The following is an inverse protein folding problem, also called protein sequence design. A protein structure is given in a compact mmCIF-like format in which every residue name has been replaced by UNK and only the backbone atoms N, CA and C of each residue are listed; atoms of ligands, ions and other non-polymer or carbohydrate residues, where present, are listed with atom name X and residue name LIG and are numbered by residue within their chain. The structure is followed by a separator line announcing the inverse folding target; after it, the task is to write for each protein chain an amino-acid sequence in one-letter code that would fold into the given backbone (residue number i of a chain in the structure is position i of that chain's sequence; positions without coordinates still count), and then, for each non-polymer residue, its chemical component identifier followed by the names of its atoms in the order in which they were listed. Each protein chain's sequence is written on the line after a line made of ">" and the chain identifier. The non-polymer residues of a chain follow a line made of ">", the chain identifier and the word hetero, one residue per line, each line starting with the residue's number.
data_IF_729788607011
#
_entry.id   IF_729788607011
#
_cell.length_a   1.000
_cell.length_b   1.000
_cell.length_c   1.000
_cell.angle_alpha   90.00
_cell.angle_beta   90.00
_cell.angle_gamma   90.00
#
_symmetry.space_group_name_H-M   'P 1'
#
loop_
_entity.id
_entity.type
_entity.pdbx_description
1 polymer ?
#
# COMPACT_ATOMS: atom_id res chain seq x y z
N UNK A 1 -0.38 -7.94 0.51
CA UNK A 1 0.34 -8.77 1.34
C UNK A 1 -0.48 -9.40 1.94
N UNK A 2 -0.51 -10.67 2.78
CA UNK A 2 -0.91 -11.60 3.77
C UNK A 2 -0.01 -11.80 4.94
N UNK A 3 -0.69 -11.25 6.22
CA UNK A 3 0.02 -10.64 7.47
C UNK A 3 -0.99 -12.08 7.99
N UNK A 4 0.43 -12.70 8.69
CA UNK A 4 -0.20 -14.17 9.62
C UNK A 4 -0.99 -13.99 10.73
N UNK A 5 -2.02 -14.51 11.38
CA UNK A 5 -2.40 -14.74 12.66
C UNK A 5 -1.93 -14.28 13.81
N UNK A 6 -2.16 -13.23 14.94
CA UNK A 6 -0.98 -13.21 16.11
C UNK A 6 -1.40 -14.39 16.98
N UNK A 7 0.22 -15.14 17.71
CA UNK A 7 0.52 -15.87 18.34
C UNK A 7 -0.53 -15.59 19.82
N UNK A 8 -0.42 -14.66 20.36
CA UNK A 8 -1.42 -13.93 21.61
C UNK A 8 -1.69 -12.60 21.04
N UNK A 9 -3.10 -12.84 22.20
CA UNK A 9 -4.03 -11.48 22.40
C UNK A 9 -3.58 -10.02 22.10
N UNK A 10 -1.92 -10.31 23.32
CA UNK A 10 -1.31 -9.23 23.46
C UNK A 10 -0.08 -8.78 22.37
N UNK A 11 -0.20 -9.77 21.83
CA UNK A 11 0.77 -9.32 19.82
C UNK A 11 0.17 -8.05 18.75
N UNK A 12 0.94 -7.07 19.11
CA UNK A 12 0.55 -5.97 18.31
C UNK A 12 -0.09 -6.09 17.20
N UNK A 13 -1.38 -5.67 16.80
CA UNK A 13 -2.42 -5.92 15.49
C UNK A 13 -2.14 -4.84 14.81
N UNK A 14 -1.12 -3.53 14.98
CA UNK A 14 -0.70 -2.82 14.04
C UNK A 14 1.10 -2.73 13.45
N UNK A 15 1.88 -3.88 14.18
CA UNK A 15 3.36 -3.57 13.94
C UNK A 15 3.59 -3.11 12.07
N UNK A 16 2.82 -3.97 11.20
CA UNK A 16 3.56 -3.60 10.13
C UNK A 16 3.02 -2.12 9.59
N UNK A 17 1.67 -1.71 10.00
CA UNK A 17 1.53 -0.05 9.62
C UNK A 17 2.36 0.38 10.34
N UNK A 18 2.24 0.58 11.69
CA UNK A 18 4.07 1.37 12.29
C UNK A 18 5.65 0.78 11.84
N UNK A 19 5.57 -0.47 11.48
CA UNK A 19 7.01 -0.34 10.91
C UNK A 19 7.31 0.40 9.71
N UNK A 20 5.82 0.80 8.45
CA UNK A 20 5.79 1.54 7.29
C UNK A 20 5.33 2.69 7.88
N UNK A 21 5.61 3.00 8.81
CA UNK A 21 5.50 4.52 9.57
C UNK A 21 4.01 5.16 8.97
N UNK A 22 2.62 4.24 8.94
CA UNK A 22 1.56 4.75 8.51
C UNK A 22 0.94 5.05 9.87
N UNK A 23 0.95 4.22 11.32
CA UNK A 23 1.14 4.80 12.28
C UNK A 23 1.81 4.79 13.61
N UNK A 24 1.29 5.87 14.52
CA UNK A 24 1.72 6.78 15.60
C UNK A 24 2.72 5.59 16.86
N UNK A 25 1.64 4.64 16.57
CA UNK A 25 2.47 3.49 17.32
C UNK A 25 2.15 1.87 16.73
N UNK A 26 2.38 0.95 17.56
CA UNK A 26 2.39 -0.52 16.91
C UNK A 26 1.18 -1.50 17.33
N UNK A 27 0.49 -0.32 18.00
CA UNK A 27 -1.22 -1.16 19.19
C UNK A 27 -1.68 -0.61 18.80
N UNK A 28 -2.21 0.74 18.14
CA UNK A 28 -3.54 1.77 17.77
C UNK A 28 -3.30 1.66 16.54
N UNK A 29 -4.78 2.14 15.69
CA UNK A 29 -4.37 2.28 14.58
C UNK A 29 -4.67 3.83 14.00
N UNK A 30 -4.44 5.02 15.19
CA UNK A 30 -4.02 6.39 14.67
C UNK A 30 -3.00 6.53 13.66
N UNK A 31 -3.50 7.34 12.69
CA UNK A 31 -2.36 7.78 11.82
C UNK A 31 -1.03 8.58 12.12
N UNK A 32 0.22 8.39 11.75
CA UNK A 32 1.49 9.25 11.86
C UNK A 32 1.09 10.47 11.15
N UNK A 33 2.02 11.76 11.07
CA UNK A 33 2.01 12.67 9.88
C UNK A 33 2.22 12.62 8.41
N UNK A 34 0.99 13.39 7.94
CA UNK A 34 1.21 13.08 6.51
C UNK A 34 0.08 12.08 6.33
N UNK A 35 -0.12 11.03 7.13
CA UNK A 35 -1.73 10.35 6.28
C UNK A 35 -2.80 10.42 6.91
N UNK A 36 -3.71 10.29 6.03
CA UNK A 36 -5.17 10.43 6.09
C UNK A 36 -5.86 9.32 6.25
N UNK A 37 -7.22 9.30 6.87
CA UNK A 37 -8.40 8.49 7.11
C UNK A 37 -9.25 8.49 6.09
N UNK A 38 -9.33 7.61 5.27
CA UNK A 38 -10.74 7.65 4.31
C UNK A 38 -12.11 7.11 4.61
N UNK A 39 -12.87 7.40 3.71
CA UNK A 39 -13.73 7.19 3.78
C UNK A 39 -14.56 5.90 3.18
N UNK A 40 -13.63 5.78 1.75
CA UNK A 40 -14.09 4.32 0.94
C UNK A 40 -12.69 3.82 0.10
N UNK A 41 -13.05 2.73 -0.15
CA UNK A 41 -11.57 2.40 -0.93
C UNK A 41 -12.43 1.00 -2.03
N UNK A 42 -12.61 1.04 -3.05
CA UNK A 42 -12.98 0.29 -3.80
C UNK A 42 -12.28 -1.31 -4.20
N UNK A 43 -11.33 -1.67 -3.76
CA UNK A 43 -10.49 -2.87 -3.47
C UNK A 43 -10.76 -3.16 -1.91
N UNK A 44 -11.22 -4.68 -1.41
CA UNK A 44 -10.70 -5.01 -0.37
C UNK A 44 -10.13 -6.32 -0.62
N UNK A 45 -9.85 -7.33 0.66
CA UNK A 45 -9.45 -8.54 0.98
C UNK A 45 -10.27 -9.12 1.84
N UNK A 46 -10.77 -10.18 1.27
CA UNK A 46 -11.77 -10.69 1.94
C UNK A 46 -10.73 -12.14 2.73
N UNK A 47 -11.03 -12.62 4.31
CA UNK A 47 -9.69 -12.98 4.74
C UNK A 47 -11.15 -13.70 5.73
N UNK A 48 -10.85 -15.42 5.52
CA UNK A 48 -12.17 -16.02 6.23
C UNK A 48 -10.88 -16.44 7.48
N UNK A 49 -11.33 -16.94 8.83
CA UNK A 49 -10.98 -17.42 9.84
C UNK A 49 -10.14 -18.65 9.53
N UNK A 50 -9.12 -18.75 10.45
CA UNK A 50 -8.06 -20.03 10.01
C UNK A 50 -8.89 -21.44 10.92
N UNK A 51 -8.26 -22.35 10.44
CA UNK A 51 -8.34 -23.59 11.03
C UNK A 51 -7.70 -24.11 11.93
N UNK A 52 -7.64 -25.07 12.76
CA UNK A 52 -6.53 -26.10 13.25
C UNK A 52 -5.29 -26.36 12.23
N UNK A 53 -5.60 -26.64 11.30
CA UNK A 53 -5.00 -27.12 10.27
C UNK A 53 -4.58 -26.29 9.38
N UNK A 54 -5.33 -26.15 8.54
CA UNK A 54 -5.61 -24.79 7.42
C UNK A 54 -5.61 -23.68 7.43
N UNK A 55 -4.81 -22.76 6.67
CA UNK A 55 -5.36 -21.06 6.84
C UNK A 55 -6.27 -21.02 6.22
N UNK A 56 -7.05 -19.31 6.42
CA UNK A 56 -8.47 -19.31 5.88
C UNK A 56 -8.04 -18.78 4.67
N UNK A 57 -9.54 -18.17 3.60
CA UNK A 57 -9.32 -18.53 2.16
C UNK A 57 -8.81 -16.88 2.12
N UNK A 58 -8.13 -16.38 0.95
CA UNK A 58 -7.59 -14.89 1.40
C UNK A 58 -7.61 -14.81 -0.17
N UNK A 59 -9.10 -13.67 -0.91
CA UNK A 59 -8.96 -13.41 -2.01
C UNK A 59 -9.49 -11.85 -1.85
N UNK A 60 -8.57 -11.17 -2.93
CA UNK A 60 -8.83 -9.64 -3.54
C UNK A 60 -10.64 -9.66 -4.10
N UNK A 61 -11.15 -8.69 -3.82
CA UNK A 61 -12.58 -8.00 -4.43
C UNK A 61 -12.44 -6.76 -4.70
N UNK A 62 -13.23 -6.24 -5.63
CA UNK A 62 -13.17 -4.82 -6.38
C UNK A 62 -14.41 -4.64 -6.44
N UNK A 63 -14.32 -3.38 -6.73
CA UNK A 63 -15.70 -2.94 -7.49
C UNK A 63 -16.58 -1.95 -6.23
N UNK A 64 -17.80 -1.56 -6.95
CA UNK A 64 -18.88 -0.97 -5.72
C UNK A 64 -19.23 -1.85 -5.14
N UNK A 65 -19.48 -2.87 -4.74
CA UNK A 65 -20.03 -3.88 -3.85
C UNK A 65 -18.50 -4.12 -2.55
N UNK A 66 -17.66 -3.94 -3.41
CA UNK A 66 -16.59 -3.50 -1.81
C UNK A 66 -16.32 -2.45 -1.37
N UNK A 67 -16.37 -1.43 -2.25
CA UNK A 67 -17.01 -0.10 -1.45
C UNK A 67 -17.96 -0.10 -0.67
N UNK A 68 -19.19 -0.64 -0.88
CA UNK A 68 -20.35 -1.20 0.15
C UNK A 68 -20.23 -1.42 1.64
N UNK A 69 -19.65 -2.55 0.97
CA UNK A 69 -18.62 -3.97 2.08
C UNK A 69 -18.07 -3.49 2.95
N UNK A 70 -16.90 -2.24 2.19
CA UNK A 70 -16.28 -1.66 3.64
C UNK A 70 -16.67 -0.54 4.45
N UNK A 71 -16.90 0.03 3.88
CA UNK A 71 -18.25 0.92 5.03
C UNK A 71 -19.35 0.12 5.58
N UNK A 72 -19.68 -0.71 5.49
CA UNK A 72 -20.87 -1.34 6.53
C UNK A 72 -20.30 -2.76 7.34
N UNK A 73 -18.92 -3.04 7.02
CA UNK A 73 -17.78 -3.90 7.84
C UNK A 73 -17.85 -2.80 9.70
N UNK A 74 -17.67 -3.63 10.54
CA UNK A 74 -17.72 -3.32 12.01
C UNK A 74 -16.74 -3.84 12.82
N UNK A 75 -15.98 -3.14 13.79
CA UNK A 75 -15.05 -3.87 14.48
C UNK A 75 -14.28 -4.34 13.84
N UNK A 76 -13.70 -5.56 14.29
CA UNK A 76 -11.99 -5.96 13.86
C UNK A 76 -12.45 -6.87 12.27
N UNK A 77 -13.68 -6.30 11.83
CA UNK A 77 -14.18 -6.74 10.44
C UNK A 77 -14.08 -5.48 9.73
N UNK A 78 -13.76 -4.59 9.87
CA UNK A 78 -13.88 -3.30 9.51
C UNK A 78 -12.25 -3.10 9.01
N UNK A 79 -11.92 -3.08 7.55
CA UNK A 79 -10.83 -2.28 7.37
C UNK A 79 -10.40 -0.61 7.50
N UNK A 80 -9.41 -0.16 8.25
CA UNK A 80 -8.59 0.65 8.30
C UNK A 80 -8.05 1.29 6.54
N UNK A 81 -8.32 2.31 6.32
CA UNK A 81 -8.05 3.16 4.86
C UNK A 81 -7.70 4.06 5.02
N UNK A 82 -5.93 3.90 4.54
CA UNK A 82 -5.54 5.03 4.73
C UNK A 82 -5.03 5.72 3.17
N UNK A 83 -4.32 6.90 3.21
CA UNK A 83 -4.63 7.98 2.43
C UNK A 83 -2.72 8.34 2.51
N UNK A 84 -2.45 8.97 1.41
CA UNK A 84 -1.06 9.69 1.31
C UNK A 84 -0.48 10.16 0.15
N UNK A 85 -0.97 11.57 0.01
CA UNK A 85 -0.86 12.20 -1.31
C UNK A 85 0.91 12.02 -1.72
N UNK A 86 1.52 12.04 -2.58
CA UNK A 86 2.42 11.99 -3.54
C UNK A 86 2.21 13.13 -4.36
N UNK A 87 3.73 13.06 -4.82
CA UNK A 87 3.88 14.24 -6.04
C UNK A 87 4.37 13.08 -7.41
N UNK A 88 3.42 12.47 -7.81
CA UNK A 88 3.15 11.72 -9.01
C UNK A 88 3.92 12.35 -10.16
N UNK A 89 4.76 12.43 -11.01
CA UNK A 89 5.47 13.32 -12.22
C UNK A 89 6.70 14.34 -11.47
N UNK A 90 7.25 14.11 -9.85
CA UNK A 90 8.62 14.74 -9.64
C UNK A 90 7.78 16.15 -8.79
N UNK A 91 8.65 16.32 -7.47
CA UNK A 91 8.40 17.37 -7.13
C UNK A 91 8.67 18.80 -7.26
N UNK A 92 7.85 19.80 -7.97
CA UNK A 92 8.47 21.13 -8.08
C UNK A 92 8.40 20.99 -10.11
N UNK A 93 8.42 19.96 -10.59
CA UNK A 93 7.84 19.87 -12.14
C UNK A 93 6.88 20.50 -12.21
N UNK A 94 6.08 20.90 -13.45
CA UNK A 94 5.21 20.94 -13.71
C UNK A 94 4.25 20.56 -14.87
N UNK A 95 2.92 20.56 -14.43
CA UNK A 95 2.15 19.61 -14.80
C UNK A 95 1.55 20.28 -16.63
N UNK A 96 0.92 19.57 -17.37
CA UNK A 96 0.81 19.53 -18.72
C UNK A 96 0.06 21.17 -18.97
N UNK A 97 -0.94 21.85 -17.85
CA UNK A 97 -1.15 23.11 -17.42
C UNK A 97 -0.45 24.16 -17.16
N UNK A 98 0.86 23.60 -16.74
CA UNK A 98 2.15 24.57 -16.36
C UNK A 98 1.47 24.97 -14.87
N UNK A 99 0.99 24.22 -13.90
CA UNK A 99 1.16 24.18 -12.40
C UNK A 99 1.84 23.25 -12.29
N UNK A 100 2.20 23.68 -10.77
CA UNK A 100 2.94 22.75 -10.06
C UNK A 100 2.70 21.84 -9.88
N UNK A 101 3.07 20.61 -9.09
CA UNK A 101 3.11 19.01 -9.03
C UNK A 101 3.53 19.46 -7.64
N UNK A 102 2.61 18.72 -6.49
CA UNK A 102 2.12 19.26 -5.36
C UNK A 102 1.98 18.00 -4.55
N UNK A 103 2.11 17.32 -3.54
CA UNK A 103 1.63 16.16 -2.85
C UNK A 103 0.23 16.69 -2.20
N UNK A 104 -0.53 17.27 -2.67
CA UNK A 104 -1.84 17.60 -2.73
C UNK A 104 -3.26 16.86 -3.05
N UNK A 105 -2.65 15.72 -3.47
CA UNK A 105 -3.86 14.67 -4.07
C UNK A 105 -3.95 14.54 -5.42
N UNK A 106 -3.61 15.71 -5.91
CA UNK A 106 -4.22 15.85 -7.59
C UNK A 106 -3.30 15.17 -8.48
N UNK A 107 -2.16 15.04 -8.00
CA UNK A 107 -0.97 14.36 -8.56
C UNK A 107 -0.50 12.82 -8.02
N UNK A 108 -1.78 12.26 -7.64
CA UNK A 108 -1.26 10.73 -7.09
C UNK A 108 -1.51 10.59 -5.90
N UNK A 109 -1.71 9.40 -5.65
CA UNK A 109 -2.39 8.93 -4.15
C UNK A 109 -1.71 7.86 -4.08
N UNK A 110 -1.29 7.46 -2.53
CA UNK A 110 -1.11 5.99 -1.60
C UNK A 110 -2.15 5.63 -1.54
N UNK A 111 -3.07 4.51 -1.48
CA UNK A 111 -4.09 3.54 -0.82
C UNK A 111 -3.66 2.68 -0.20
N UNK A 112 -3.74 2.58 1.47
CA UNK A 112 -3.51 1.33 1.79
C UNK A 112 -4.96 1.27 2.40
N UNK A 113 -4.97 -0.50 1.98
CA UNK A 113 -6.39 -0.99 3.16
C UNK A 113 -5.79 -1.92 3.59
N UNK A 114 -6.01 -2.07 5.09
CA UNK A 114 -5.64 -2.65 6.25
C UNK A 114 -6.54 -3.48 6.94
N UNK A 115 -6.47 -4.76 6.52
CA UNK A 115 -7.36 -5.69 7.66
C UNK A 115 -6.14 -5.92 8.70
N UNK A 116 -6.35 -5.76 9.46
CA UNK A 116 -5.77 -6.31 11.12
C UNK A 116 -6.05 -7.88 11.37
N UNK A 117 -5.13 -8.20 11.88
CA UNK A 117 -4.71 -9.99 11.83
C UNK A 117 -5.18 -9.91 13.28
N UNK A 118 -5.58 -11.07 13.62
CA UNK A 118 -6.37 -11.31 15.36
C UNK A 118 -5.38 -12.78 15.55
N UNK A 119 -5.90 -13.25 16.55
CA UNK A 119 -5.80 -14.65 16.96
C UNK A 119 -6.08 -15.87 16.07
N UNK A 120 -7.17 -15.43 15.05
CA UNK A 120 -8.24 -16.29 14.92
C UNK A 120 -7.94 -16.33 12.88
N UNK A 121 -7.58 -15.47 12.96
CA UNK A 121 -8.02 -15.09 11.27
C UNK A 121 -6.52 -13.92 11.07
N UNK A 122 -5.98 -14.68 9.50
CA UNK A 122 -4.88 -13.56 8.97
C UNK A 122 -5.60 -11.76 8.73
N UNK A 123 -4.57 -11.48 8.69
CA UNK A 123 -4.60 -9.66 8.36
C UNK A 123 -4.46 -9.64 6.68
N UNK A 124 -4.56 -8.83 6.38
CA UNK A 124 -3.88 -8.09 4.85
C UNK A 124 -3.38 -6.77 4.66
N UNK A 125 -2.35 -6.28 3.85
CA UNK A 125 -2.47 -4.70 3.67
C UNK A 125 -2.62 -5.21 1.93
N UNK A 126 -3.56 -4.25 1.94
CA UNK A 126 -2.62 -3.78 0.33
C UNK A 126 -2.23 -2.36 0.17
N UNK A 127 -1.74 -2.50 -0.97
CA UNK A 127 -1.08 -0.66 -1.06
C UNK A 127 -1.38 -0.57 -2.51
N UNK A 128 -1.90 0.11 -2.80
CA UNK A 128 -2.35 0.75 -4.03
C UNK A 128 -1.67 2.35 -4.45
N UNK A 129 -1.28 2.38 -5.44
CA UNK A 129 -0.92 4.20 -6.05
C UNK A 129 -2.19 4.34 -6.91
N UNK A 130 -2.89 5.64 -6.69
CA UNK A 130 -3.62 5.80 -7.55
C UNK A 130 -3.75 7.50 -8.35
N UNK A 131 -4.08 7.28 -9.05
CA UNK A 131 -3.94 8.87 -9.81
C UNK A 131 -4.14 10.02 -9.20
N UNK A 132 -5.18 9.53 -8.50
CA UNK A 132 -5.81 11.23 -7.79
C UNK A 132 -6.29 10.69 -6.37
N UNK A 133 -6.31 11.34 -5.63
CA UNK A 133 -6.91 11.13 -4.34
C UNK A 133 -8.57 11.63 -3.97
N UNK A 134 -9.58 10.46 -3.81
CA UNK A 134 -11.03 10.92 -3.66
C UNK A 134 -11.31 12.17 -3.76
N UNK A 135 -11.80 12.92 -4.16
CA UNK A 135 -12.37 14.34 -4.17
C UNK A 135 -11.92 15.22 -4.53
N UNK A 136 -10.39 15.27 -4.96
CA UNK A 136 -9.14 15.96 -5.12
C UNK A 136 -9.33 16.82 -6.68
N UNK A 137 -8.71 17.66 -7.09
CA UNK A 137 -9.07 18.53 -8.24
C UNK A 137 -8.04 17.91 -9.66
N UNK A 138 -8.74 17.39 -10.81
CA UNK A 138 -7.95 16.35 -10.92
C UNK A 138 -7.63 17.58 -12.75
N UNK A 139 -5.87 17.63 -12.69
CA UNK A 139 -5.36 18.37 -13.54
C UNK A 139 -6.00 18.05 -15.58
N UNK A 140 -7.29 16.97 -15.49
CA UNK A 140 -7.76 16.95 -16.24
C UNK A 140 -9.04 16.51 -16.75
N UNK A 141 -9.77 17.12 -15.28
CA UNK A 141 -11.26 17.61 -14.96
C UNK A 141 -11.71 16.32 -14.41
N UNK A 142 -11.49 14.97 -13.72
CA UNK A 142 -11.81 14.30 -14.14
C UNK A 142 -12.12 13.96 -12.50
N UNK A 143 -13.36 13.22 -12.29
CA UNK A 143 -13.81 13.54 -11.10
C UNK A 143 -13.72 11.94 -10.02
N UNK A 144 -13.57 11.66 -8.65
CA UNK A 144 -12.95 10.56 -8.39
C UNK A 144 -13.67 10.52 -6.72
N UNK A 145 -14.96 9.70 -7.47
CA UNK A 145 -15.84 9.25 -6.34
C UNK A 145 -16.20 8.11 -5.78
N UNK A 146 -17.47 7.67 -5.33
CA UNK A 146 -17.31 6.07 -5.02
C UNK A 146 -17.70 5.61 -5.91
N UNK A 147 -18.06 5.88 -7.07
CA UNK A 147 -18.81 5.08 -8.37
C UNK A 147 -17.53 5.27 -9.52
N UNK A 148 -16.83 5.55 -8.97
CA UNK A 148 -15.37 5.61 -9.82
C UNK A 148 -14.98 3.84 -9.57
N UNK A 149 -14.76 3.01 -10.79
CA UNK A 149 -14.07 2.00 -11.24
C UNK A 149 -13.21 1.48 -12.01
N UNK A 150 -12.60 0.59 -12.07
CA UNK A 150 -11.58 0.39 -13.02
C UNK A 150 -11.50 1.01 -14.66
N UNK A 151 -12.80 0.55 -14.78
CA UNK A 151 -13.36 0.97 -16.04
C UNK A 151 -13.75 2.37 -16.23
N UNK A 152 -14.08 3.37 -14.98
CA UNK A 152 -14.41 4.78 -15.47
C UNK A 152 -13.15 5.77 -14.88
N UNK A 153 -12.22 4.73 -14.26
CA UNK A 153 -10.72 5.76 -13.83
C UNK A 153 -10.00 6.93 -15.12
N UNK A 154 -9.22 7.46 -14.67
CA UNK A 154 -8.68 8.20 -15.74
C UNK A 154 -7.36 7.75 -16.26
N UNK A 155 -7.71 7.38 -17.76
CA UNK A 155 -6.67 6.72 -18.36
C UNK A 155 -5.38 7.04 -18.71
N UNK A 156 -4.75 8.05 -17.70
CA UNK A 156 -3.72 8.53 -17.78
C UNK A 156 -3.43 8.78 -16.41
N UNK A 157 -2.28 8.05 -16.33
CA UNK A 157 -1.06 8.54 -15.02
C UNK A 157 -0.48 9.48 -14.66
N UNK A 158 -0.33 10.10 -13.92
CA UNK A 158 0.22 11.16 -13.24
C UNK A 158 1.99 10.57 -13.12
N UNK A 159 2.26 9.23 -13.13
CA UNK A 159 3.51 8.57 -13.59
C UNK A 159 3.98 8.32 -14.93
N UNK A 160 3.19 9.15 -15.36
CA UNK A 160 3.92 8.63 -17.42
C UNK A 160 3.70 7.59 -17.42
N UNK A 161 2.62 6.78 -17.47
CA UNK A 161 2.29 5.69 -17.89
C UNK A 161 0.92 5.72 -17.92
N UNK A 162 -0.02 4.40 -19.59
CA UNK A 162 -1.12 4.12 -19.44
C UNK A 162 -1.56 2.99 -17.93
N UNK A 163 -2.92 3.24 -17.88
CA UNK A 163 -3.14 2.09 -17.48
C UNK A 163 -3.00 0.45 -17.76
N UNK A 164 -2.92 0.54 -18.95
CA UNK A 164 -2.53 -0.67 -19.76
C UNK A 164 -1.31 -1.16 -19.57
N UNK A 165 -0.32 0.08 -19.05
CA UNK A 165 0.57 -0.44 -18.63
C UNK A 165 1.77 -1.00 -17.02
N UNK A 166 0.12 -1.37 -16.28
CA UNK A 166 0.09 -2.24 -15.29
C UNK A 166 1.34 -3.12 -15.93
N UNK A 167 2.20 -3.49 -14.87
CA UNK A 167 3.11 -4.41 -15.25
C UNK A 167 2.58 -5.63 -14.11
N UNK A 168 2.20 -6.70 -15.03
CA UNK A 168 1.53 -7.71 -14.71
C UNK A 168 0.64 -8.05 -15.22
N UNK A 169 -0.18 -9.18 -15.49
CA UNK A 169 -1.46 -9.88 -15.80
C UNK A 169 -2.82 -9.03 -15.82
N UNK A 170 -2.62 -8.14 -14.63
CA UNK A 170 -3.94 -7.81 -14.25
C UNK A 170 -4.97 -8.20 -13.56
N UNK A 171 -6.02 -7.94 -13.16
CA UNK A 171 -7.41 -8.21 -12.93
C UNK A 171 -7.24 -9.01 -10.93
N UNK A 172 -8.51 -9.62 -10.32
CA UNK A 172 -8.91 -9.68 -9.09
C UNK A 172 -8.33 -11.01 -8.86
N UNK A 173 -8.10 -11.40 -9.59
CA UNK A 173 -7.74 -13.57 -9.82
C UNK A 173 -6.69 -13.99 -9.32
N UNK A 174 -5.62 -12.92 -9.98
CA UNK A 174 -3.89 -13.33 -10.04
C UNK A 174 -2.90 -11.41 -9.16
N UNK A 175 -2.51 -11.93 -7.89
CA UNK A 175 -1.94 -11.23 -7.78
C UNK A 175 -0.08 -11.86 -8.18
N UNK A 176 0.51 -10.90 -9.00
CA UNK A 176 1.75 -11.44 -8.76
C UNK A 176 2.77 -10.83 -8.04
N UNK A 177 2.47 -9.89 -7.19
CA UNK A 177 3.30 -8.98 -6.46
C UNK A 177 2.38 -9.72 -5.05
N UNK A 178 1.89 -10.78 -4.93
CA UNK A 178 1.75 -11.42 -3.43
C UNK A 178 2.74 -11.73 -2.55
N UNK A 179 2.19 -11.14 -1.73
CA UNK A 179 3.88 -11.73 -0.36
C UNK A 179 2.54 -12.22 0.97
N UNK A 180 3.63 -13.22 1.34
CA UNK A 180 3.19 -13.85 2.55
C UNK A 180 3.90 -14.00 3.09
N UNK A 181 3.65 -13.36 4.59
CA UNK A 181 4.40 -12.76 5.53
C UNK A 181 5.22 -14.09 6.27
N UNK A 182 4.36 -15.28 6.33
CA UNK A 182 4.07 -15.95 7.70
C UNK A 182 5.61 -16.78 6.12
N UNK A 183 5.65 -17.51 4.87
CA UNK A 183 6.62 -17.81 3.94
C UNK A 183 7.61 -17.26 4.33
N UNK A 184 7.62 -15.79 4.07
CA UNK A 184 8.65 -14.92 3.91
C UNK A 184 9.13 -15.33 5.43
N UNK A 185 9.14 -15.60 6.76
CA UNK A 185 9.22 -15.24 8.05
C UNK A 185 9.76 -16.80 8.18
N UNK A 186 9.44 -18.05 7.55
CA UNK A 186 9.56 -19.01 7.40
C UNK A 186 10.87 -19.53 7.15
N UNK A 187 11.13 -18.57 5.46
CA UNK A 187 12.18 -18.83 4.72
C UNK A 187 13.50 -17.92 5.88
N UNK A 188 13.33 -17.43 6.81
CA UNK A 188 14.55 -16.62 7.13
C UNK A 188 14.99 -17.54 8.65
N UNK A 189 16.34 -17.03 8.97
CA UNK A 189 16.83 -17.87 10.06
C UNK A 189 16.70 -17.95 11.02
N UNK A 190 15.37 -16.58 11.46
CA UNK A 190 14.68 -16.50 13.10
C UNK A 190 13.59 -16.88 13.02
N UNK A 191 12.99 -17.62 11.36
CA UNK A 191 11.45 -18.12 11.66
C UNK A 191 10.64 -16.69 12.17
N UNK A 192 10.95 -15.57 12.01
CA UNK A 192 10.06 -14.03 11.99
C UNK A 192 10.15 -13.47 10.90
N UNK A 193 9.50 -13.04 9.83
CA UNK A 193 9.56 -11.87 9.44
C UNK A 193 9.13 -10.23 9.61
N UNK A 194 8.80 -10.56 10.84
CA UNK A 194 9.18 -8.82 11.58
C UNK A 194 11.14 -8.48 11.46
N UNK A 195 12.08 -9.60 11.85
CA UNK A 195 12.61 -9.81 12.03
C UNK A 195 13.67 -9.39 10.68
N UNK A 196 13.16 -9.96 9.80
CA UNK A 196 13.60 -9.96 8.27
C UNK A 196 13.15 -8.71 7.99
N UNK A 197 11.97 -8.27 7.91
CA UNK A 197 11.93 -6.40 7.77
C UNK A 197 12.92 -5.82 8.37
N UNK A 198 13.25 -5.81 9.85
CA UNK A 198 14.01 -5.23 10.54
C UNK A 198 15.60 -4.93 10.18
N UNK A 199 16.21 -6.10 9.77
CA UNK A 199 17.10 -5.92 9.23
C UNK A 199 17.27 -5.56 7.66
N UNK A 200 16.53 -5.92 6.69
CA UNK A 200 16.36 -4.96 5.68
C UNK A 200 16.89 -3.50 5.60
N UNK A 201 15.74 -3.12 6.98
CA UNK A 201 15.61 -1.49 7.06
C UNK A 201 16.90 -1.21 7.73
N UNK A 202 17.58 -1.38 8.81
CA UNK A 202 19.04 -1.21 9.44
C UNK A 202 19.74 -1.48 8.26
N UNK A 203 19.81 -2.41 7.30
CA UNK A 203 20.79 -2.71 6.35
C UNK A 203 20.79 -1.31 5.12
N UNK A 204 19.84 -1.10 4.75
CA UNK A 204 19.15 0.07 4.33
C UNK A 204 19.74 1.31 4.77
N UNK A 205 19.10 1.74 5.90
CA UNK A 205 19.78 3.24 6.97
C UNK A 205 21.20 3.00 6.77
N UNK A 206 21.88 1.67 7.15
CA UNK A 206 23.73 2.01 7.06
C UNK A 206 23.87 2.19 5.75
N UNK A 207 23.42 1.87 4.79
CA UNK A 207 24.18 1.96 3.58
C UNK A 207 23.42 3.89 2.95
N UNK A 208 22.64 4.07 3.21
CA UNK A 208 21.96 5.70 3.47
C UNK A 208 22.88 6.27 3.95
N UNK A 209 23.70 6.33 5.13
CA UNK A 209 24.29 6.69 6.05
C UNK A 209 25.36 6.62 5.32
N UNK A 210 26.16 5.76 4.86
CA UNK A 210 27.53 5.62 4.37
C UNK A 210 27.54 6.12 2.48
N UNK A 211 26.53 6.68 2.77
CA UNK A 211 26.32 8.07 1.13
C UNK A 211 26.54 9.31 1.92
N UNK A 212 26.32 9.78 3.11
CA UNK A 212 26.78 11.55 3.44
C UNK A 212 28.03 12.24 2.55
N UNK A 213 27.51 13.19 2.21
CA UNK A 213 28.71 14.19 1.46
C UNK A 213 28.44 13.75 0.39
N UNK A 214 27.94 12.52 -0.55
CA UNK A 214 27.96 12.28 -2.12
C UNK A 214 26.89 11.71 -2.37
N UNK A 215 26.05 13.06 -3.39
CA UNK A 215 25.06 12.76 -4.19
C UNK A 215 24.94 11.86 -4.99
N UNK A 216 26.26 11.49 -5.59
CA UNK A 216 26.26 10.15 -6.65
C UNK A 216 25.79 9.02 -6.36
N UNK A 217 26.53 8.94 -4.91
CA UNK A 217 26.33 7.85 -4.44
C UNK A 217 25.05 7.14 -3.65
N UNK A 218 24.41 8.35 -2.89
CA UNK A 218 22.81 8.91 -3.03
C UNK A 218 21.95 8.30 -4.09
N UNK A 219 22.00 8.77 -5.19
CA UNK A 219 21.27 8.82 -6.31
C UNK A 219 21.44 7.16 -6.73
N UNK A 220 22.87 6.40 -6.89
CA UNK A 220 22.98 4.89 -7.21
C UNK A 220 22.02 4.13 -6.07
N UNK A 221 22.11 4.58 -4.84
CA UNK A 221 21.50 3.47 -3.67
C UNK A 221 20.13 3.58 -4.27
N UNK A 222 19.33 4.69 -4.49
CA UNK A 222 18.02 5.23 -4.87
C UNK A 222 17.68 4.24 -5.83
N UNK A 223 18.60 4.14 -7.11
CA UNK A 223 18.54 3.42 -8.35
C UNK A 223 18.36 1.71 -8.57
N UNK A 224 18.53 1.28 -7.27
CA UNK A 224 18.90 0.10 -6.54
C UNK A 224 16.85 -0.06 -6.68
N UNK A 225 16.20 0.64 -5.61
CA UNK A 225 15.25 0.28 -5.48
C UNK A 225 14.12 0.46 -6.81
N UNK A 226 14.74 0.89 -7.73
CA UNK A 226 13.98 0.95 -9.56
C UNK A 226 14.27 -0.48 -9.87
N UNK A 227 12.97 -0.94 -10.35
CA UNK A 227 13.28 -2.28 -11.11
C UNK A 227 13.53 -1.98 -12.11
N UNK A 228 14.70 -3.15 -12.87
CA UNK A 228 14.98 -3.20 -15.10
C UNK A 228 14.42 -2.50 -15.49
N UNK A 229 15.06 -0.73 -15.57
CA UNK A 229 14.55 -0.06 -17.19
C UNK A 229 14.52 -1.17 -17.82
N UNK A 230 13.62 -1.59 -18.80
CA UNK A 230 13.81 -2.01 -20.13
C UNK A 230 13.85 -0.54 -21.01
N UNK A 231 15.39 -0.81 -21.64
CA UNK A 231 15.93 0.59 -21.97
C UNK A 231 15.00 0.45 -23.55
N UNK A 232 14.66 1.54 -23.47
CA UNK A 232 13.84 2.18 -25.16
C UNK A 232 15.18 1.31 -26.20
#
# INVERSE_FOLDING_TARGET
>A
MRIPALSAKDESDYWLPHFLGVTKDATEGETAEGFTERDFATHRTSISANKSDARGTFKEKGGILASVTNKLAVGAASPKLWGKDISGGGIGSKDWNGNMVLPNGSYGHVLLVYHRPTTEKDGSLQIGIETIAPHAASPVGYQHDFRSTEATSNPESVLHGHKADKTGSGGLGKNERYVDLQEMGAAHRSGDWRTYLDEIQRDWEEQLAATEGDPAARRALYQQLVGPRARP
#
